data_IF_763378249585
#
_entry.id   IF_763378249585
#
_cell.length_a   1.000
_cell.length_b   1.000
_cell.length_c   1.000
_cell.angle_alpha   90.00
_cell.angle_beta   90.00
_cell.angle_gamma   90.00
#
_symmetry.space_group_name_H-M   'P 1'
#
loop_
_entity.id
_entity.type
_entity.pdbx_description
1 polymer ?
#
# COMPACT_ATOMS: atom_id res chain seq x y z
N UNK A 1 -25.18 -3.06 -0.51
CA UNK A 1 -24.01 -2.58 -1.66
C UNK A 1 -22.83 -3.69 -1.77
N UNK A 2 -22.46 -3.97 -3.13
CA UNK A 2 -21.31 -5.05 -2.79
C UNK A 2 -20.41 -4.64 -2.76
N UNK A 3 -19.37 -4.84 -1.80
CA UNK A 3 -17.85 -4.49 -1.64
C UNK A 3 -17.42 -4.60 -3.18
N UNK A 4 -16.38 -3.68 -3.79
CA UNK A 4 -16.02 -4.26 -4.76
C UNK A 4 -14.44 -4.46 -4.55
N UNK A 5 -14.16 -4.85 -3.54
CA UNK A 5 -12.83 -5.16 -2.79
C UNK A 5 -13.07 -6.30 -1.96
N UNK A 6 -12.26 -7.58 -2.06
CA UNK A 6 -12.56 -8.36 -0.77
C UNK A 6 -11.43 -8.23 0.52
N UNK A 7 -9.83 -7.35 -0.23
CA UNK A 7 -9.09 -6.85 0.84
C UNK A 7 -8.18 -6.00 0.07
N UNK A 8 -7.60 -5.01 0.55
CA UNK A 8 -6.34 -3.82 0.03
C UNK A 8 -5.25 -4.31 1.25
N UNK A 9 -4.31 -4.61 0.19
CA UNK A 9 -2.82 -4.83 1.38
C UNK A 9 -2.26 -3.42 0.80
N UNK A 10 -1.30 -3.00 1.57
CA UNK A 10 -0.86 -1.70 1.29
C UNK A 10 0.60 -2.16 2.04
N UNK A 11 1.54 -2.16 0.99
CA UNK A 11 2.97 -3.04 1.70
C UNK A 11 4.20 -2.02 1.18
N UNK A 12 5.28 -1.40 2.25
CA UNK A 12 6.10 -0.78 1.96
C UNK A 12 7.28 -1.59 2.51
N UNK A 13 8.77 -1.02 1.89
CA UNK A 13 9.73 -1.91 2.50
C UNK A 13 10.30 -0.75 2.88
N UNK A 14 11.03 -0.72 3.90
CA UNK A 14 12.01 0.58 4.77
C UNK A 14 13.03 -0.15 4.87
N UNK A 15 14.25 0.37 3.95
CA UNK A 15 15.66 0.07 4.34
C UNK A 15 16.45 0.46 5.29
N UNK A 16 17.85 0.13 6.08
CA UNK A 16 18.04 0.95 7.25
C UNK A 16 18.96 2.38 6.80
N UNK A 17 18.76 2.40 5.77
CA UNK A 17 19.08 3.81 5.60
C UNK A 17 18.25 4.93 5.49
N UNK A 18 16.69 4.33 5.45
CA UNK A 18 15.47 5.26 5.60
C UNK A 18 15.09 5.38 6.89
N UNK A 19 13.95 6.17 7.22
CA UNK A 19 13.25 6.76 8.56
C UNK A 19 11.99 5.48 8.58
N UNK A 20 12.16 5.21 9.59
CA UNK A 20 10.90 3.82 9.60
C UNK A 20 9.83 4.62 9.84
N UNK A 21 9.74 5.42 11.12
CA UNK A 21 8.67 5.91 11.27
C UNK A 21 8.24 7.12 10.25
N UNK A 22 9.17 7.47 9.37
CA UNK A 22 8.66 8.76 8.35
C UNK A 22 7.90 7.53 7.79
N UNK A 23 7.68 6.04 7.12
CA UNK A 23 7.40 5.30 6.51
C UNK A 23 5.88 4.48 6.54
N UNK A 24 6.55 4.77 8.21
CA UNK A 24 5.06 4.00 9.21
C UNK A 24 3.95 5.38 9.01
N UNK A 25 4.08 6.50 9.34
CA UNK A 25 3.23 7.55 9.49
C UNK A 25 2.61 8.45 7.60
N UNK A 26 3.23 7.27 6.44
CA UNK A 26 2.93 7.64 5.26
C UNK A 26 2.20 6.66 4.94
N UNK A 27 2.32 5.49 5.46
CA UNK A 27 1.28 4.09 5.10
C UNK A 27 0.08 4.20 6.26
N UNK A 28 0.27 5.07 7.10
CA UNK A 28 -1.18 5.16 8.19
C UNK A 28 -1.74 6.00 7.53
N UNK A 29 -0.88 7.29 7.47
CA UNK A 29 -2.05 8.30 6.53
C UNK A 29 -2.38 8.40 4.97
N UNK A 30 -1.97 7.46 4.43
CA UNK A 30 -2.31 7.11 3.13
C UNK A 30 -3.76 6.14 3.06
N UNK A 31 -3.57 5.34 4.26
CA UNK A 31 -4.83 4.26 4.52
C UNK A 31 -5.35 4.63 5.56
N UNK A 32 -5.22 5.28 6.19
CA UNK A 32 -6.12 5.55 7.54
C UNK A 32 -6.13 4.35 8.42
N UNK A 33 -5.02 3.44 8.39
CA UNK A 33 -5.22 2.15 9.08
C UNK A 33 -4.66 2.80 10.43
N UNK A 34 -5.04 2.50 11.87
CA UNK A 34 -4.56 2.34 13.09
C UNK A 34 -3.70 1.66 13.93
N UNK A 35 -3.66 0.61 12.88
CA UNK A 35 -2.36 -0.72 13.47
C UNK A 35 -2.22 -0.87 12.27
N UNK A 36 -0.43 -1.07 12.26
CA UNK A 36 0.14 -1.19 11.03
C UNK A 36 0.94 -2.88 11.57
N UNK A 37 1.24 -4.16 10.44
CA UNK A 37 1.93 -5.04 10.83
C UNK A 37 3.88 -4.71 10.33
N UNK A 38 4.17 -4.87 11.17
CA UNK A 38 5.90 -4.64 11.04
C UNK A 38 6.45 -5.73 11.03
N UNK A 39 7.38 -6.45 9.93
CA UNK A 39 8.06 -7.36 10.06
C UNK A 39 9.10 -7.18 9.84
N UNK A 40 10.70 -7.66 10.49
CA UNK A 40 11.87 -7.78 9.76
C UNK A 40 12.54 -8.45 9.09
N UNK A 41 13.19 -8.30 7.89
CA UNK A 41 13.61 -9.67 7.60
C UNK A 41 14.76 -9.25 6.64
N UNK A 42 15.67 -9.53 5.57
CA UNK A 42 16.49 -9.82 4.97
C UNK A 42 16.39 -9.58 3.54
N UNK A 43 17.15 -8.77 3.18
CA UNK A 43 17.20 -8.25 1.76
C UNK A 43 17.52 -9.57 1.20
N UNK A 44 18.23 -9.13 -0.84
CA UNK A 44 18.76 -10.25 -0.99
C UNK A 44 20.17 -10.01 -0.68
N UNK A 45 20.82 -9.10 -0.12
CA UNK A 45 21.86 -8.89 -0.46
C UNK A 45 22.33 -9.10 1.49
N UNK A 46 21.23 -9.98 2.35
CA UNK A 46 21.27 -9.81 3.21
C UNK A 46 21.07 -8.43 4.05
N UNK A 47 20.79 -7.55 3.70
CA UNK A 47 20.89 -6.11 4.59
C UNK A 47 19.44 -6.18 5.30
N UNK A 48 19.48 -6.03 6.43
CA UNK A 48 18.41 -6.06 7.12
C UNK A 48 17.28 -4.61 6.06
N UNK A 49 15.78 -5.27 6.32
CA UNK A 49 14.78 -4.51 5.89
C UNK A 49 13.71 -4.63 6.62
N UNK A 50 13.06 -3.71 6.76
CA UNK A 50 11.48 -3.79 7.57
C UNK A 50 10.51 -3.58 6.65
N UNK A 51 9.83 -4.79 6.65
CA UNK A 51 8.22 -4.64 5.65
C UNK A 51 6.99 -4.12 7.00
N UNK A 52 6.30 -2.89 6.21
CA UNK A 52 5.35 -2.41 6.86
C UNK A 52 3.73 -2.85 6.07
N UNK A 53 3.58 -3.35 6.56
CA UNK A 53 1.93 -3.59 6.05
C UNK A 53 0.53 -3.25 6.73
N UNK A 54 -0.09 -2.46 5.88
CA UNK A 54 -1.57 -1.99 6.32
C UNK A 54 -2.49 -3.58 5.63
N UNK A 55 -3.51 -4.04 6.44
CA UNK A 55 -4.38 -5.07 5.85
C UNK A 55 -5.69 -3.67 6.37
N UNK A 56 -6.18 -3.89 5.24
CA UNK A 56 -7.53 -3.50 5.19
C UNK A 56 -8.35 -4.12 4.52
N UNK A 57 -9.59 -4.54 5.84
CA UNK A 57 -10.89 -5.21 5.05
C UNK A 57 -12.23 -5.04 5.25
N UNK A 58 -12.43 -3.48 5.60
CA UNK A 58 -13.77 -2.62 5.70
C UNK A 58 -13.91 -1.64 4.34
N UNK A 59 -15.36 -1.79 4.11
CA UNK A 59 -15.11 -0.51 2.77
C UNK A 59 -15.18 0.85 3.00
N UNK A 60 -15.22 1.45 4.36
CA UNK A 60 -14.64 2.55 4.68
C UNK A 60 -13.25 2.43 4.69
N UNK A 61 -12.52 1.64 4.94
CA UNK A 61 -11.26 1.70 5.01
C UNK A 61 -10.31 2.02 3.06
N UNK A 62 -11.29 1.08 2.66
CA UNK A 62 -10.75 1.49 0.86
C UNK A 62 -11.28 2.71 0.50
N UNK A 63 -12.50 3.18 0.73
CA UNK A 63 -12.89 4.39 0.71
C UNK A 63 -12.19 5.57 0.84
N UNK A 64 -11.52 5.71 2.12
CA UNK A 64 -10.43 6.82 2.78
C UNK A 64 -9.15 6.44 2.22
N UNK A 65 -8.50 5.34 1.37
CA UNK A 65 -7.87 4.93 0.48
C UNK A 65 -7.64 5.71 -0.69
N UNK A 66 -8.71 5.86 -1.14
CA UNK A 66 -9.11 5.98 -2.52
C UNK A 66 -9.52 7.40 -2.70
N UNK A 67 -9.46 8.02 -1.40
CA UNK A 67 -10.36 9.68 -1.20
C UNK A 67 -8.98 10.07 -1.10
N UNK A 68 -7.73 9.86 -0.27
CA UNK A 68 -6.35 9.71 0.01
C UNK A 68 -5.53 10.16 -1.28
N UNK A 69 -5.59 8.70 -2.11
CA UNK A 69 -4.93 9.26 -3.22
C UNK A 69 -5.49 10.31 -4.39
N UNK A 70 -6.40 10.45 -4.05
CA UNK A 70 -7.03 11.54 -4.77
C UNK A 70 -7.51 11.42 -6.61
N UNK A 71 -8.24 11.94 -6.91
CA UNK A 71 -9.53 11.47 -8.57
C UNK A 71 -8.19 11.44 -9.46
N UNK A 72 -7.61 12.20 -9.68
CA UNK A 72 -6.20 12.19 -10.63
C UNK A 72 -5.32 10.86 -10.85
N UNK A 73 -4.51 10.78 -9.94
CA UNK A 73 -4.42 9.05 -9.21
C UNK A 73 -4.96 8.04 -9.87
N UNK A 74 -6.26 8.13 -8.61
CA UNK A 74 -7.64 7.05 -9.19
C UNK A 74 -7.66 6.68 -10.48
N UNK A 75 -7.71 7.68 -11.36
CA UNK A 75 -7.75 7.75 -13.19
C UNK A 75 -6.95 7.01 -13.43
N UNK A 76 -5.42 7.52 -13.10
CA UNK A 76 -3.86 6.64 -13.52
C UNK A 76 -4.26 5.18 -13.44
N UNK A 77 -4.77 4.95 -12.15
CA UNK A 77 -4.90 3.17 -11.74
C UNK A 77 -6.22 2.97 -12.71
N UNK A 78 -6.79 3.53 -13.45
CA UNK A 78 -7.60 2.76 -14.35
C UNK A 78 -7.48 2.28 -15.77
N UNK A 79 -6.05 3.18 -16.17
CA UNK A 79 -5.45 3.14 -17.27
C UNK A 79 -4.77 1.55 -17.14
N UNK A 80 -4.84 0.77 -18.42
CA UNK A 80 -4.52 -0.56 -18.18
C UNK A 80 -4.76 -1.36 -17.06
N UNK A 81 -5.83 -1.11 -16.47
CA UNK A 81 -6.21 -2.05 -15.43
C UNK A 81 -6.21 -3.74 -15.74
N UNK A 82 -6.55 -4.02 -16.98
CA UNK A 82 -6.68 -5.14 -17.19
C UNK A 82 -5.72 -6.00 -16.88
N UNK A 83 -4.43 -5.43 -17.49
CA UNK A 83 -2.71 -5.97 -17.65
C UNK A 83 -2.54 -6.21 -16.30
N UNK A 84 -2.97 -5.33 -14.97
CA UNK A 84 -2.11 -5.57 -13.81
C UNK A 84 -3.40 -6.04 -12.91
N UNK A 85 -4.11 -7.03 -13.39
CA UNK A 85 -5.65 -7.94 -12.71
C UNK A 85 -4.81 -9.07 -12.74
N UNK A 86 -4.10 -9.92 -12.25
CA UNK A 86 -3.95 -12.20 -11.74
C UNK A 86 -5.05 -12.78 -12.38
N UNK A 87 -4.14 -13.60 -12.86
CA UNK A 87 -5.70 -15.02 -12.42
C UNK A 87 -6.55 -15.01 -11.45
N UNK A 88 -5.94 -14.70 -10.07
CA UNK A 88 -6.53 -14.60 -9.15
C UNK A 88 -7.64 -13.51 -8.62
N UNK A 89 -7.80 -12.52 -9.63
CA UNK A 89 -8.46 -11.51 -9.61
C UNK A 89 -7.68 -10.69 -8.66
N UNK A 90 -6.66 -10.32 -8.53
CA UNK A 90 -5.85 -9.52 -7.62
C UNK A 90 -5.04 -8.44 -8.80
N UNK A 91 -5.45 -7.06 -8.24
CA UNK A 91 -4.97 -5.80 -8.91
C UNK A 91 -3.92 -5.22 -8.29
N UNK A 92 -3.00 -5.00 -8.88
CA UNK A 92 -1.40 -4.60 -8.62
C UNK A 92 -1.14 -3.11 -9.08
N UNK A 93 -0.68 -2.37 -7.92
CA UNK A 93 -0.16 -1.06 -7.87
C UNK A 93 1.24 -1.18 -7.43
N UNK A 94 1.96 0.02 -7.79
CA UNK A 94 2.89 0.28 -7.14
C UNK A 94 3.03 1.99 -6.96
N UNK A 95 3.74 2.87 -6.11
CA UNK A 95 3.50 4.07 -6.21
C UNK A 95 5.08 4.33 -5.76
N UNK A 96 5.47 5.58 -6.45
CA UNK A 96 7.45 6.12 -5.59
C UNK A 96 7.08 6.30 -4.68
N UNK A 97 7.91 5.47 -3.34
CA UNK A 97 8.17 5.82 -1.91
C UNK A 97 8.61 6.82 -1.80
N UNK A 98 9.23 7.68 -3.00
CA UNK A 98 10.00 8.85 -2.52
C UNK A 98 9.43 10.08 -2.75
N UNK A 99 7.85 9.84 -3.34
CA UNK A 99 7.14 11.03 -3.92
C UNK A 99 6.00 10.93 -2.43
N UNK A 100 6.02 9.83 -1.52
CA UNK A 100 4.74 9.45 -0.86
C UNK A 100 5.36 10.38 0.16
N UNK A 101 6.93 10.13 0.81
CA UNK A 101 7.46 10.61 1.67
C UNK A 101 8.35 11.97 1.45
#
# INVERSE_FOLDING_TARGET
>A
MASNFHWIKVKAICYATEDEDLICDVVSGMTGAEELDIDISEGLHNNPLTVIDANLTKNKEYATLFNTLGKDIAMQLLDGVEDRIDDDCVFYVRFDKQKAV
#
